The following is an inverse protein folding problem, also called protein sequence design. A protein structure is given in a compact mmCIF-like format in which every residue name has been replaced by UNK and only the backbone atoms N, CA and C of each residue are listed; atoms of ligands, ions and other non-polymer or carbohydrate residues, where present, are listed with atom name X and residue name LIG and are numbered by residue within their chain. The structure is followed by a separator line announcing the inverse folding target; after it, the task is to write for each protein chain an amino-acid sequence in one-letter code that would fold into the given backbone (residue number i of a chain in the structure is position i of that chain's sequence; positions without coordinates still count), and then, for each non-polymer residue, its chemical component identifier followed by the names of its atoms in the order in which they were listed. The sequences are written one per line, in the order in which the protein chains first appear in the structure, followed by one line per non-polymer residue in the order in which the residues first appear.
data_IF_320422670165
#
_entry.id   IF_320422670165
#
_cell.length_a   1.000
_cell.length_b   1.000
_cell.length_c   1.000
_cell.angle_alpha   90.00
_cell.angle_beta   90.00
_cell.angle_gamma   90.00
#
_symmetry.space_group_name_H-M   'P 1'
#
loop_
_entity.id
_entity.type
_entity.pdbx_description
1 polymer ?
#
# COMPACT_ATOMS: atom_id res chain seq x y z
N UNK A 1 8.04 -5.25 26.86
CA UNK A 1 7.47 -3.99 26.82
C UNK A 1 8.18 -3.20 25.92
N UNK A 2 9.64 -2.85 27.01
CA UNK A 2 10.02 -1.66 26.75
C UNK A 2 11.00 -2.26 25.66
N UNK A 3 11.22 -2.95 24.69
CA UNK A 3 12.43 -3.24 23.88
C UNK A 3 11.46 -3.60 22.62
N UNK A 4 9.79 -3.26 22.09
CA UNK A 4 9.60 -3.40 21.05
C UNK A 4 9.13 -1.16 20.46
N UNK A 5 9.05 -0.55 21.80
CA UNK A 5 8.77 0.68 21.46
C UNK A 5 10.11 1.72 20.97
N UNK A 6 11.31 0.46 21.20
CA UNK A 6 12.27 0.73 20.43
C UNK A 6 12.60 0.50 19.16
N UNK A 7 11.82 -0.50 18.69
CA UNK A 7 11.93 -0.55 17.11
C UNK A 7 11.00 0.12 16.31
N UNK A 8 10.00 0.64 17.23
CA UNK A 8 9.24 1.93 16.56
C UNK A 8 9.56 2.77 15.90
N UNK A 9 10.06 3.36 17.39
CA UNK A 9 10.86 4.87 17.51
C UNK A 9 11.72 4.47 16.46
N UNK A 10 13.17 3.48 16.11
CA UNK A 10 14.28 3.20 15.33
C UNK A 10 13.57 3.58 13.77
N UNK A 11 12.61 2.72 13.44
CA UNK A 11 11.77 3.34 12.04
C UNK A 11 11.46 4.49 11.30
N UNK A 12 10.61 5.19 12.86
CA UNK A 12 10.25 6.27 12.48
C UNK A 12 11.71 7.80 12.25
N UNK A 13 12.52 7.03 12.66
CA UNK A 13 13.97 8.02 12.95
C UNK A 13 14.72 7.48 11.68
N UNK A 14 14.39 6.30 10.94
CA UNK A 14 15.32 6.40 9.61
C UNK A 14 14.43 7.08 8.62
N UNK A 15 12.94 7.36 8.30
CA UNK A 15 12.17 8.43 7.90
C UNK A 15 12.88 9.94 7.94
N UNK A 16 13.45 10.65 9.35
CA UNK A 16 14.04 11.73 8.66
C UNK A 16 15.29 12.33 8.25
N UNK A 17 15.96 10.72 7.51
CA UNK A 17 17.40 11.31 7.19
C UNK A 17 17.30 10.86 5.61
N UNK A 18 16.21 10.66 5.43
CA UNK A 18 16.28 10.34 3.93
C UNK A 18 15.49 11.78 3.31
N UNK A 19 15.65 12.45 3.79
CA UNK A 19 15.25 14.19 2.74
C UNK A 19 15.96 14.67 2.16
N UNK A 20 16.01 14.10 0.70
CA UNK A 20 15.98 14.44 -0.57
C UNK A 20 15.09 14.89 -1.38
N UNK A 21 14.49 15.74 -1.36
CA UNK A 21 13.00 16.42 -1.87
C UNK A 21 13.80 16.14 -3.59
N UNK A 22 13.71 15.00 -4.56
CA UNK A 22 13.24 15.30 -5.88
C UNK A 22 12.31 15.36 -6.31
N UNK A 23 11.87 16.33 -6.56
CA UNK A 23 10.64 16.62 -7.41
C UNK A 23 9.94 16.05 -8.79
N UNK A 24 9.28 15.17 -8.31
CA UNK A 24 8.54 14.29 -9.71
C UNK A 24 7.78 15.67 -10.71
N UNK A 25 8.81 15.85 -11.12
CA UNK A 25 9.06 16.97 -12.45
C UNK A 25 7.57 17.04 -13.05
N UNK A 26 6.29 17.33 -13.11
CA UNK A 26 5.03 17.78 -13.66
C UNK A 26 5.43 18.19 -14.68
N UNK A 27 6.29 18.21 -15.86
CA UNK A 27 6.34 18.33 -17.44
C UNK A 27 4.99 18.17 -17.88
N UNK A 28 4.71 19.15 -18.37
CA UNK A 28 3.09 19.32 -19.53
C UNK A 28 3.73 18.38 -20.98
N UNK A 29 3.15 16.72 -20.79
CA UNK A 29 4.04 15.69 -21.62
C UNK A 29 3.35 15.83 -23.46
N UNK A 30 4.32 16.81 -24.30
CA UNK A 30 3.91 16.75 -25.33
C UNK A 30 3.94 14.89 -25.66
N UNK A 31 3.26 14.51 -25.87
CA UNK A 31 3.32 12.91 -26.22
C UNK A 31 4.06 12.28 -27.36
N UNK A 32 5.26 12.30 -26.60
CA UNK A 32 6.05 11.44 -27.61
C UNK A 32 6.61 9.97 -27.28
N UNK A 33 5.90 8.79 -28.27
CA UNK A 33 6.02 7.72 -27.86
C UNK A 33 7.18 7.00 -27.03
N UNK A 34 7.93 7.91 -27.09
CA UNK A 34 10.28 7.79 -26.83
C UNK A 34 10.14 7.46 -25.54
N UNK A 35 8.68 7.73 -24.54
CA UNK A 35 8.84 7.84 -23.06
C UNK A 35 7.57 7.03 -22.22
N UNK A 36 6.57 6.27 -23.06
CA UNK A 36 5.96 5.48 -22.74
C UNK A 36 6.85 4.11 -21.95
N UNK A 37 7.08 4.28 -20.87
CA UNK A 37 7.80 2.42 -20.01
C UNK A 37 6.54 1.39 -20.76
N UNK A 38 6.75 0.92 -21.58
CA UNK A 38 6.14 -0.35 -21.57
C UNK A 38 6.44 -1.83 -20.93
N UNK A 39 4.86 -2.23 -20.57
CA UNK A 39 5.67 -3.08 -19.57
C UNK A 39 6.56 -4.55 -20.41
N UNK A 40 7.75 -4.72 -19.51
CA UNK A 40 8.35 -5.73 -19.44
C UNK A 40 7.74 -7.00 -20.64
N UNK A 41 8.79 -7.88 -20.98
CA UNK A 41 8.36 -8.99 -21.65
C UNK A 41 7.16 -10.13 -21.74
N UNK A 42 7.50 -9.78 -19.84
CA UNK A 42 6.30 -10.50 -18.81
C UNK A 42 4.90 -9.98 -18.61
N UNK A 43 4.85 -8.40 -19.41
CA UNK A 43 3.85 -7.73 -18.94
C UNK A 43 3.88 -7.27 -17.63
N UNK A 44 5.10 -6.99 -16.99
CA UNK A 44 5.63 -6.77 -15.80
C UNK A 44 6.02 -5.14 -15.39
N UNK A 45 5.14 -4.43 -14.88
CA UNK A 45 5.69 -2.67 -14.89
C UNK A 45 6.02 -2.25 -13.68
N UNK A 46 7.32 -1.89 -13.94
CA UNK A 46 8.13 -1.22 -12.01
C UNK A 46 7.90 -0.35 -12.00
N UNK A 47 8.10 -0.31 -10.49
CA UNK A 47 7.76 1.49 -9.82
C UNK A 47 8.72 2.24 -10.53
N UNK A 48 8.87 3.70 -11.12
CA UNK A 48 10.04 4.21 -11.60
C UNK A 48 11.17 4.95 -10.80
N UNK A 49 10.25 5.02 -9.21
CA UNK A 49 11.27 5.36 -8.29
C UNK A 49 12.12 4.56 -7.18
N UNK A 50 11.58 2.97 -6.94
CA UNK A 50 12.05 2.23 -6.52
C UNK A 50 12.42 1.14 -7.02
N UNK A 51 11.91 0.94 -8.39
CA UNK A 51 12.00 -0.35 -9.57
C UNK A 51 11.24 -1.79 -8.73
N UNK A 52 10.74 -1.74 -7.45
CA UNK A 52 9.47 -2.55 -7.20
C UNK A 52 8.43 -2.83 -8.25
N UNK A 53 8.07 -4.22 -8.02
CA UNK A 53 7.28 -4.35 -9.34
C UNK A 53 5.99 -4.28 -8.73
N UNK A 54 4.93 -3.16 -9.72
CA UNK A 54 3.51 -2.67 -9.19
C UNK A 54 2.35 -3.91 -9.50
N UNK A 55 1.62 -3.75 -8.61
CA UNK A 55 0.59 -4.35 -8.68
C UNK A 55 -0.82 -3.25 -9.35
N UNK A 56 -0.92 -4.03 -10.27
CA UNK A 56 -2.30 -3.37 -11.32
C UNK A 56 -3.88 -2.96 -10.46
N UNK A 57 -4.38 -1.77 -10.58
CA UNK A 57 -5.46 -1.44 -9.73
C UNK A 57 -5.71 -0.85 -10.67
N UNK A 58 -7.71 -0.75 -10.43
CA UNK A 58 -8.70 0.07 -11.28
C UNK A 58 -9.22 0.98 -10.38
N UNK A 59 -10.09 1.52 -11.01
CA UNK A 59 -10.70 2.69 -10.66
C UNK A 59 -11.16 3.01 -9.06
N UNK A 60 -11.62 1.79 -8.52
CA UNK A 60 -12.36 1.63 -7.48
C UNK A 60 -11.09 2.42 -5.82
N UNK A 61 -9.83 1.55 -6.24
CA UNK A 61 -8.74 2.30 -5.14
C UNK A 61 -8.56 3.63 -5.38
N UNK A 62 -8.32 4.14 -7.21
CA UNK A 62 -7.81 5.09 -7.30
C UNK A 62 -9.00 6.27 -6.73
N UNK A 63 -9.88 6.25 -6.88
CA UNK A 63 -11.21 7.00 -5.84
C UNK A 63 -10.92 7.41 -4.44
N UNK A 64 -11.06 5.98 -3.76
CA UNK A 64 -11.10 5.85 -2.63
C UNK A 64 -9.75 6.39 -2.16
N UNK A 65 -8.59 6.38 -2.45
CA UNK A 65 -7.44 6.81 -2.08
C UNK A 65 -6.64 8.01 -2.38
N UNK A 66 -7.21 8.57 -3.52
CA UNK A 66 -6.17 9.84 -3.82
C UNK A 66 -7.22 11.24 -3.83
N UNK A 67 -6.17 12.15 -3.21
CA UNK A 67 -6.76 13.23 -3.21
C UNK A 67 -7.46 13.81 -4.50
N UNK A 68 -8.60 14.55 -4.39
CA UNK A 68 -9.43 15.38 -5.60
C UNK A 68 -8.95 15.53 -6.43
N UNK A 69 -7.76 16.83 -6.22
CA UNK A 69 -6.78 17.82 -6.95
C UNK A 69 -6.04 17.16 -7.51
N UNK A 70 -5.56 15.91 -7.45
CA UNK A 70 -5.08 15.10 -8.27
C UNK A 70 -4.87 13.62 -8.43
N UNK A 71 -6.42 13.76 -8.55
CA UNK A 71 -7.22 12.06 -9.35
C UNK A 71 -6.79 11.99 -10.20
N UNK A 72 -7.19 13.44 -11.14
CA UNK A 72 -6.81 13.72 -13.11
C UNK A 72 -5.43 12.67 -13.37
N UNK A 73 -4.78 13.02 -12.62
CA UNK A 73 -3.91 12.29 -13.58
C UNK A 73 -3.47 11.22 -13.68
N UNK A 74 -4.18 10.46 -13.01
CA UNK A 74 -4.43 8.62 -13.04
C UNK A 74 -6.18 8.50 -13.26
N UNK A 75 -6.34 8.98 -15.06
CA UNK A 75 -7.83 8.61 -14.98
C UNK A 75 -8.26 6.81 -14.70
N UNK A 76 -8.03 5.69 -14.97
CA UNK A 76 -8.88 4.95 -15.20
C UNK A 76 -8.24 3.87 -14.45
N UNK A 77 -6.76 3.12 -14.43
CA UNK A 77 -5.90 2.22 -14.57
C UNK A 77 -4.39 3.01 -14.06
N UNK A 78 -3.92 2.57 -12.61
CA UNK A 78 -2.42 2.37 -12.12
C UNK A 78 -1.90 1.03 -11.73
N UNK A 79 -0.96 1.34 -11.58
CA UNK A 79 0.29 0.17 -10.66
C UNK A 79 0.42 0.64 -8.94
N UNK A 80 -0.26 0.02 -8.63
CA UNK A 80 0.23 0.07 -7.01
C UNK A 80 1.48 -0.39 -6.73
N UNK A 81 2.29 0.78 -6.05
CA UNK A 81 3.92 0.24 -5.59
C UNK A 81 3.73 0.12 -3.70
N UNK A 82 4.34 -1.41 -3.54
CA UNK A 82 3.46 -2.40 -1.99
C UNK A 82 5.28 -1.29 -1.45
N UNK A 83 5.98 -1.16 -1.62
CA UNK A 83 7.52 -0.94 -1.27
C UNK A 83 7.00 0.27 -0.09
N UNK A 84 7.11 -0.44 1.52
CA UNK A 84 7.06 0.55 2.30
C UNK A 84 7.14 1.92 2.39
N UNK A 85 9.06 1.75 2.13
CA UNK A 85 9.31 3.23 2.18
C UNK A 85 9.58 4.06 0.78
N UNK A 86 8.73 3.51 -0.17
CA UNK A 86 8.75 4.32 -1.07
C UNK A 86 7.62 5.27 -0.91
N UNK A 87 8.03 6.91 -1.80
CA UNK A 87 7.38 7.88 -2.02
C UNK A 87 6.21 7.92 -2.52
N UNK A 88 6.25 6.83 -3.48
CA UNK A 88 5.03 6.58 -4.84
C UNK A 88 3.90 5.67 -4.03
N UNK A 89 3.04 6.63 -4.17
CA UNK A 89 1.55 5.12 -4.03
C UNK A 89 1.41 4.55 -5.23
N UNK A 90 0.74 5.36 -6.11
CA UNK A 90 0.56 4.92 -7.87
C UNK A 90 1.50 5.66 -8.78
N UNK A 91 1.23 4.95 -10.01
CA UNK A 91 1.66 5.20 -11.14
C UNK A 91 1.27 4.67 -11.88
N UNK A 92 1.61 5.20 -13.77
CA UNK A 92 0.92 4.21 -15.07
C UNK A 92 2.38 4.13 -15.62
N UNK A 93 1.90 3.82 -16.76
CA UNK A 93 2.97 3.62 -17.71
C UNK A 93 3.54 4.74 -18.74
N UNK A 94 3.03 6.04 -18.09
CA UNK A 94 3.50 7.40 -18.64
C UNK A 94 4.57 8.39 -17.75
N UNK A 95 4.99 7.28 -16.47
CA UNK A 95 5.54 7.81 -15.15
C UNK A 95 4.95 9.13 -14.49
N UNK A 96 3.61 8.85 -14.65
CA UNK A 96 3.10 9.98 -14.05
C UNK A 96 2.80 9.04 -12.62
N UNK A 97 2.79 9.95 -11.52
CA UNK A 97 3.17 9.26 -10.11
C UNK A 97 1.96 10.26 -9.18
N UNK A 98 1.27 9.89 -8.22
CA UNK A 98 0.94 10.01 -7.12
C UNK A 98 1.43 9.62 -5.74
N UNK A 99 2.03 10.54 -4.89
CA UNK A 99 2.56 10.20 -4.10
C UNK A 99 1.72 9.80 -3.03
N UNK A 100 2.65 9.75 -1.87
CA UNK A 100 1.79 8.67 -0.77
C UNK A 100 1.39 10.13 -0.06
N UNK A 101 2.06 11.47 0.13
CA UNK A 101 1.41 11.97 0.62
C UNK A 101 0.40 12.84 0.04
N UNK A 102 -0.22 12.42 -1.30
CA UNK A 102 -1.16 12.67 -1.78
C UNK A 102 -2.08 11.96 -1.58
N UNK A 103 -2.07 11.09 -1.29
CA UNK A 103 -3.29 10.20 -0.50
C UNK A 103 -4.20 11.31 0.32
N UNK A 104 -5.19 10.63 0.42
CA UNK A 104 -6.47 11.14 1.56
C UNK A 104 -6.17 10.78 2.81
N UNK A 105 -5.61 9.53 3.68
CA UNK A 105 -5.60 9.26 4.42
C UNK A 105 -4.27 8.34 4.59
N UNK A 106 -3.50 7.82 5.86
CA UNK A 106 -2.56 7.23 6.05
C UNK A 106 -3.51 5.87 5.58
N UNK A 107 -1.91 5.15 5.11
CA UNK A 107 -2.60 3.54 4.82
C UNK A 107 -1.58 2.64 4.89
N UNK A 108 -1.92 1.64 5.22
CA UNK A 108 -0.45 0.63 5.59
C UNK A 108 -0.37 0.16 3.50
N UNK A 109 0.96 -0.45 3.70
CA UNK A 109 2.28 -0.31 4.72
C UNK A 109 3.30 1.02 4.42
N UNK A 110 2.63 1.72 4.66
CA UNK A 110 3.23 3.22 4.65
C UNK A 110 2.60 3.77 5.40
N UNK A 111 2.03 3.20 6.34
CA UNK A 111 1.72 4.11 8.13
C UNK A 111 1.22 2.66 8.87
N UNK A 112 1.79 2.43 9.80
CA UNK A 112 1.95 1.25 10.39
C UNK A 112 0.62 0.85 11.43
N UNK A 113 0.40 2.48 11.86
CA UNK A 113 -1.00 2.57 12.72
C UNK A 113 -2.62 2.38 11.71
N UNK A 114 -2.07 2.71 10.60
CA UNK A 114 -3.17 2.61 9.55
C UNK A 114 -3.82 0.84 9.68
N UNK A 115 -4.83 0.48 9.06
CA UNK A 115 -5.13 -0.72 9.03
C UNK A 115 -5.11 -1.28 7.68
N UNK A 116 -4.61 -2.98 8.05
CA UNK A 116 -3.97 -3.54 7.29
C UNK A 116 -5.02 -4.17 6.41
N UNK A 117 -6.51 -4.35 6.33
CA UNK A 117 -7.77 -4.21 6.48
C UNK A 117 -8.52 -3.15 6.22
N UNK A 118 -8.59 -2.64 5.13
CA UNK A 118 -9.57 -1.20 5.03
C UNK A 118 -11.08 -1.94 4.93
N UNK A 119 -11.62 -2.62 5.09
CA UNK A 119 -12.95 -3.21 5.06
C UNK A 119 -13.49 -3.37 6.48
N UNK A 120 -12.88 -4.17 6.91
CA UNK A 120 -13.04 -4.24 8.64
C UNK A 120 -12.24 -3.90 9.72
N UNK A 121 -11.17 -2.92 9.34
CA UNK A 121 -10.50 -2.35 10.40
C UNK A 121 -9.39 -2.89 11.53
N UNK A 122 -8.97 -3.72 10.61
CA UNK A 122 -8.27 -4.48 11.18
C UNK A 122 -6.60 -4.11 10.91
N UNK A 123 -6.15 -4.14 12.38
CA UNK A 123 -4.59 -3.21 12.57
C UNK A 123 -3.27 -4.16 12.20
N UNK A 124 -2.28 -3.54 11.87
CA UNK A 124 -1.21 -4.51 12.66
C UNK A 124 -0.90 -5.23 14.24
N UNK A 125 -1.87 -4.30 15.16
CA UNK A 125 -1.64 -4.64 16.42
C UNK A 125 -3.04 -5.62 17.26
N UNK A 126 -3.41 -5.69 16.05
CA UNK A 126 -5.09 -6.51 16.36
C UNK A 126 -4.19 -7.83 15.81
N UNK A 127 -3.18 -8.24 15.02
CA UNK A 127 -2.37 -9.49 14.46
C UNK A 127 -1.68 -9.67 15.20
N UNK A 128 -0.91 -8.63 16.37
CA UNK A 128 -0.33 -9.22 17.15
C UNK A 128 -0.36 -9.50 18.50
N UNK A 129 -1.41 -8.98 18.64
CA UNK A 129 -2.22 -9.53 20.09
C UNK A 129 -2.62 -11.43 19.61
N UNK A 130 -3.20 -11.01 18.21
CA UNK A 130 -3.89 -12.35 18.12
C UNK A 130 -2.64 -13.85 17.68
N UNK A 131 -1.27 -13.35 17.56
CA UNK A 131 -0.21 -14.10 17.38
C UNK A 131 0.34 -14.43 18.63
N UNK A 132 0.19 -13.70 19.91
CA UNK A 132 -0.13 -14.38 21.24
C UNK A 132 -1.19 -14.92 22.04
N UNK A 133 -2.23 -14.55 21.66
CA UNK A 133 -3.11 -15.21 21.80
C UNK A 133 -3.00 -17.08 21.87
N UNK A 134 -3.93 -17.53 22.43
CA UNK A 134 -3.88 -19.43 22.01
C UNK A 134 -4.60 -19.45 20.70
N UNK A 135 -5.96 -18.72 20.78
CA UNK A 135 -7.12 -18.37 19.57
C UNK A 135 -6.61 -16.96 19.13
N UNK A 136 -6.39 -17.31 17.79
CA UNK A 136 -6.81 -15.73 16.74
C UNK A 136 -8.28 -15.65 16.40
N UNK A 137 -8.72 -15.28 17.45
CA UNK A 137 -10.21 -15.17 17.12
C UNK A 137 -10.56 -13.80 16.33
N UNK A 138 -9.48 -12.28 16.50
CA UNK A 138 -10.00 -11.20 15.75
C UNK A 138 -9.74 -12.03 13.85
N UNK A 139 -8.89 -12.42 13.70
CA UNK A 139 -8.31 -13.16 12.51
C UNK A 139 -9.50 -13.94 11.62
N UNK A 140 -9.85 -14.96 12.77
CA UNK A 140 -10.82 -15.90 12.45
C UNK A 140 -12.22 -14.87 12.04
N UNK A 141 -12.14 -14.24 12.70
CA UNK A 141 -13.77 -12.81 12.07
C UNK A 141 -13.77 -12.21 10.77
N UNK A 142 -12.04 -11.84 10.75
CA UNK A 142 -11.69 -11.57 9.41
C UNK A 142 -12.24 -12.59 8.21
N UNK A 143 -11.57 -13.87 8.50
CA UNK A 143 -11.57 -15.01 7.40
C UNK A 143 -13.22 -14.73 7.22
N UNK A 144 -14.12 -14.88 8.25
CA UNK A 144 -15.21 -15.27 7.59
C UNK A 144 -15.98 -13.85 7.33
N UNK A 145 -15.75 -13.06 7.79
CA UNK A 145 -16.52 -11.53 7.24
C UNK A 145 -15.37 -11.54 5.52
N UNK A 146 -14.69 -11.81 5.27
CA UNK A 146 -14.03 -12.06 3.86
C UNK A 146 -14.89 -12.32 3.08
N UNK A 147 -15.74 -13.62 3.37
CA UNK A 147 -16.60 -14.27 2.28
C UNK A 147 -18.18 -13.39 2.33
N UNK A 148 -18.33 -12.32 3.27
CA UNK A 148 -19.46 -11.78 2.68
C UNK A 148 -19.51 -10.31 2.18
N UNK A 149 -21.09 -10.28 1.51
CA UNK A 149 -21.09 -9.29 0.85
C UNK A 149 -20.08 -7.88 0.86
N UNK A 150 -20.62 -7.22 2.82
CA UNK A 150 -19.47 -6.23 3.16
C UNK A 150 -18.00 -6.48 2.65
N UNK A 151 -17.48 -7.35 2.32
CA UNK A 151 -15.73 -6.95 1.75
C UNK A 151 -15.95 -6.21 0.69
N UNK A 152 -15.80 -5.12 0.69
CA UNK A 152 -14.99 -4.34 -0.38
C UNK A 152 -13.95 -4.23 -1.07
N UNK A 153 -13.01 -5.13 -0.99
CA UNK A 153 -11.68 -5.21 -1.31
C UNK A 153 -11.51 -4.30 -2.27
N UNK A 154 -12.21 -4.51 -3.55
CA UNK A 154 -11.74 -3.86 -4.94
C UNK A 154 -11.69 -2.37 -4.87
N UNK A 155 -12.42 -1.85 -3.85
CA UNK A 155 -12.39 -0.53 -3.25
C UNK A 155 -11.96 0.14 -2.70
N UNK A 156 -12.01 -0.55 -1.40
CA UNK A 156 -11.39 -0.06 0.05
C UNK A 156 -10.03 -0.29 0.18
N UNK A 157 -9.62 -1.72 -0.24
CA UNK A 157 -8.43 -1.83 -0.34
C UNK A 157 -7.36 -1.09 -1.18
N UNK A 158 -6.07 -0.34 -0.66
CA UNK A 158 -5.78 0.29 -1.34
C UNK A 158 -5.09 -0.65 -2.65
N UNK A 159 -4.53 -1.78 -2.78
CA UNK A 159 -4.05 -2.27 -3.75
C UNK A 159 -5.40 -3.17 -4.88
N UNK A 160 -6.55 -2.94 -4.28
CA UNK A 160 -7.76 -3.61 -4.75
C UNK A 160 -7.90 -5.04 -4.37
N UNK A 161 -6.99 -5.46 -3.42
CA UNK A 161 -6.92 -6.95 -3.34
C UNK A 161 -7.40 -7.45 -1.88
N UNK A 162 -7.72 -8.90 -2.05
CA UNK A 162 -8.18 -9.12 -0.57
C UNK A 162 -6.59 -9.28 0.41
N UNK A 163 -6.90 -8.50 2.02
CA UNK A 163 -5.95 -8.38 2.74
C UNK A 163 -5.63 -9.68 3.17
N UNK A 164 -6.07 -10.78 3.17
CA UNK A 164 -6.20 -11.82 4.14
C UNK A 164 -5.00 -12.67 3.71
N UNK A 165 -4.34 -12.70 2.47
CA UNK A 165 -2.97 -13.45 2.12
C UNK A 165 -1.55 -12.50 3.26
N UNK A 166 -1.97 -11.23 3.58
CA UNK A 166 -1.32 -10.48 4.20
C UNK A 166 -1.48 -10.53 5.54
N UNK A 167 -2.73 -10.76 5.87
CA UNK A 167 -2.45 -10.31 7.46
C UNK A 167 -2.21 -12.25 7.71
N UNK A 168 -2.41 -13.02 7.14
CA UNK A 168 -2.00 -14.21 7.24
C UNK A 168 -0.23 -14.72 7.62
N UNK A 169 0.52 -13.53 6.49
CA UNK A 169 2.00 -13.99 6.35
C UNK A 169 2.09 -13.05 6.99
N UNK A 170 2.03 -12.34 7.66
CA UNK A 170 2.10 -10.98 9.19
C UNK A 170 2.00 -12.05 10.56
N UNK A 171 1.07 -12.66 10.56
CA UNK A 171 0.52 -13.39 11.61
C UNK A 171 1.61 -14.88 11.77
N UNK A 172 2.14 -15.21 10.89
CA UNK A 172 2.97 -16.17 11.01
C UNK A 172 4.22 -16.00 10.76
N UNK A 173 4.63 -15.08 10.45
CA UNK A 173 5.84 -14.28 11.03
C UNK A 173 6.21 -13.76 12.14
N UNK A 174 4.89 -13.11 13.25
CA UNK A 174 4.68 -12.92 14.21
C UNK A 174 4.95 -13.66 15.51
N UNK A 175 4.25 -15.09 14.71
CA UNK A 175 3.71 -16.64 15.87
C UNK A 175 5.46 -17.24 16.13
N UNK A 176 6.12 -17.04 15.15
CA UNK A 176 7.38 -17.50 14.79
C UNK A 176 8.98 -16.46 15.12
N UNK A 177 8.12 -15.46 16.03
CA UNK A 177 9.62 -14.90 16.84
C UNK A 177 9.09 -15.32 18.21
N UNK A 178 10.33 -15.66 18.45
CA UNK A 178 10.87 -16.27 19.99
C UNK A 178 10.63 -15.16 21.06
#
# INVERSE_FOLDING_TARGET
YAARCVRVAQARQHRQRLGRSGECSVRPVIMNKAFVREPDADGRVLCPRCGSLGISVGTGPLDTHIQESVRSRLPDSAWYCRHADCEVAYFNMFEQCVMVSELRAPVYPYDLDAPICACFGLTWNDVDADSRDEAPLRIRELLRKSKSPEAMCQRLAIDGQCCIREVQQLYMKLSKAP
#
